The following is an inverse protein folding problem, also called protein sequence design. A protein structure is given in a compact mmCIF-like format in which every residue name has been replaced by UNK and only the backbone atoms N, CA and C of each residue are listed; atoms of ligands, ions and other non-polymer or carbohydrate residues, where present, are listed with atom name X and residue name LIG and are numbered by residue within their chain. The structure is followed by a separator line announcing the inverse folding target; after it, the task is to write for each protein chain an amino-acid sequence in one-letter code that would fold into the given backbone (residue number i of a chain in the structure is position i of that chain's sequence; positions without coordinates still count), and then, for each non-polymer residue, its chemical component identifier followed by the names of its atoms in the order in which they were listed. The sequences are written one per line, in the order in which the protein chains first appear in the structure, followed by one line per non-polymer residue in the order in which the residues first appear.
data_IF_873595353190
#
_entry.id   IF_873595353190
#
_cell.length_a   1.000
_cell.length_b   1.000
_cell.length_c   1.000
_cell.angle_alpha   90.00
_cell.angle_beta   90.00
_cell.angle_gamma   90.00
#
_symmetry.space_group_name_H-M   'P 1'
#
loop_
_entity.id
_entity.type
_entity.pdbx_description
1 polymer ?
#
# COMPACT_ATOMS: atom_id res chain seq x y z
N UNK A 1 -12.65 9.25 22.22
CA UNK A 1 -12.87 7.84 21.44
C UNK A 1 -11.77 7.33 20.95
N UNK A 2 -11.10 7.95 20.01
CA UNK A 2 -9.65 7.67 19.87
C UNK A 2 -8.33 7.73 20.28
N UNK A 3 -8.89 8.01 21.77
CA UNK A 3 -7.49 7.97 23.20
C UNK A 3 -6.79 9.52 22.79
N UNK A 4 -7.20 10.55 21.87
CA UNK A 4 -6.54 11.99 21.64
C UNK A 4 -6.21 12.31 23.30
N UNK A 5 -5.45 13.04 23.51
CA UNK A 5 -5.04 13.84 24.82
C UNK A 5 -5.26 15.23 24.65
N UNK A 6 -5.57 15.99 26.08
CA UNK A 6 -5.93 17.44 25.81
C UNK A 6 -4.85 18.02 24.72
N UNK A 7 -3.68 18.41 24.49
CA UNK A 7 -3.19 18.86 23.24
C UNK A 7 -3.28 18.41 21.90
N UNK A 8 -3.60 17.28 21.88
CA UNK A 8 -4.46 17.35 20.67
C UNK A 8 -5.83 17.66 19.87
N UNK A 9 -6.43 17.84 21.25
CA UNK A 9 -7.86 18.46 21.09
C UNK A 9 -7.51 19.92 20.80
N UNK A 10 -6.91 20.69 21.44
CA UNK A 10 -6.52 22.07 21.14
C UNK A 10 -5.63 22.20 19.69
N UNK A 11 -6.47 22.43 18.96
CA UNK A 11 -5.62 22.51 17.52
C UNK A 11 -6.55 23.89 16.94
N UNK A 12 -5.82 24.80 15.99
CA UNK A 12 -6.09 25.97 15.20
C UNK A 12 -7.69 25.83 14.04
N UNK A 13 -8.48 26.33 14.42
CA UNK A 13 -9.08 25.73 12.87
C UNK A 13 -9.43 26.89 11.85
N UNK A 14 -9.55 26.63 10.59
CA UNK A 14 -9.25 27.24 9.63
C UNK A 14 -10.50 26.93 8.69
N UNK A 15 -11.40 28.04 8.20
CA UNK A 15 -12.42 27.66 7.20
C UNK A 15 -12.08 27.81 5.76
N UNK A 16 -12.47 27.45 4.71
CA UNK A 16 -11.84 27.35 3.62
C UNK A 16 -12.85 27.00 2.43
N UNK A 17 -12.92 27.35 1.65
CA UNK A 17 -13.27 27.21 0.16
C UNK A 17 -12.55 26.98 -0.87
N UNK A 18 -12.21 25.34 -1.21
CA UNK A 18 -11.47 25.28 -2.02
C UNK A 18 -11.74 25.41 -3.50
N UNK A 19 -13.08 25.81 -3.65
CA UNK A 19 -14.09 25.96 -4.79
C UNK A 19 -13.64 27.38 -5.24
N UNK A 20 -13.32 27.99 -4.59
CA UNK A 20 -13.75 29.82 -4.23
C UNK A 20 -12.07 29.96 -4.57
N UNK A 21 -11.44 29.67 -3.90
CA UNK A 21 -9.76 29.57 -3.50
C UNK A 21 -9.46 30.55 -2.50
N UNK A 22 -10.75 30.65 -1.45
CA UNK A 22 -10.82 30.92 -0.16
C UNK A 22 -10.37 30.78 1.14
N UNK A 23 -10.13 31.51 2.23
CA UNK A 23 -9.70 30.94 3.73
C UNK A 23 -9.43 32.11 4.47
N UNK A 24 -10.49 31.49 5.75
CA UNK A 24 -10.24 32.95 6.60
C UNK A 24 -10.23 31.72 7.90
N UNK A 25 -10.23 32.85 9.13
CA UNK A 25 -10.11 32.03 10.83
C UNK A 25 -11.94 32.39 11.18
N UNK A 26 -12.55 32.75 10.35
CA UNK A 26 -14.28 32.84 10.85
C UNK A 26 -14.96 32.78 9.34
N UNK A 27 -15.88 31.83 9.82
CA UNK A 27 -16.66 31.38 8.35
C UNK A 27 -17.35 32.49 7.43
N UNK A 28 -17.46 33.84 8.22
CA UNK A 28 -18.20 35.04 7.76
C UNK A 28 -17.62 36.28 7.13
N UNK A 29 -15.82 35.69 7.33
CA UNK A 29 -14.65 36.62 7.08
C UNK A 29 -13.74 36.32 6.54
N UNK A 30 -13.70 35.19 5.00
CA UNK A 30 -13.20 34.98 4.41
C UNK A 30 -12.29 35.68 3.39
N UNK A 31 -10.78 35.55 3.74
CA UNK A 31 -9.72 36.44 2.64
C UNK A 31 -10.14 36.05 1.35
N UNK A 32 -9.27 36.88 0.67
CA UNK A 32 -9.58 36.89 -1.06
C UNK A 32 -8.84 35.55 -1.66
N UNK A 33 -8.05 35.22 -0.90
CA UNK A 33 -7.17 33.79 -1.58
C UNK A 33 -6.86 32.58 0.22
N UNK A 34 -5.77 31.64 -0.60
CA UNK A 34 -6.22 30.86 0.52
C UNK A 34 -5.05 30.83 0.83
N UNK A 35 -4.28 32.35 1.51
CA UNK A 35 -2.80 32.53 1.94
C UNK A 35 -3.23 32.53 3.58
N UNK A 36 -4.36 32.91 4.22
CA UNK A 36 -4.48 32.31 5.48
C UNK A 36 -4.78 30.75 5.85
N UNK A 37 -5.02 29.65 5.15
CA UNK A 37 -4.52 28.60 5.28
C UNK A 37 -3.49 27.81 4.88
N UNK A 38 -2.40 28.45 3.88
CA UNK A 38 -1.10 28.17 3.60
C UNK A 38 -0.30 28.38 4.87
N UNK A 39 -0.54 30.13 5.38
CA UNK A 39 0.15 30.57 6.35
C UNK A 39 0.18 29.63 7.57
N UNK A 40 -1.04 29.22 8.06
CA UNK A 40 -1.65 28.63 9.14
C UNK A 40 -0.54 26.96 9.10
N UNK A 41 -0.62 26.07 7.68
CA UNK A 41 0.34 25.13 7.38
C UNK A 41 1.87 25.43 8.07
N UNK A 42 2.14 26.60 7.90
CA UNK A 42 3.48 27.35 7.74
C UNK A 42 3.97 26.88 9.29
N UNK A 43 2.96 27.97 10.22
CA UNK A 43 3.36 28.09 11.27
C UNK A 43 2.74 27.08 12.92
N UNK A 44 1.79 26.48 11.94
CA UNK A 44 1.37 24.79 13.05
C UNK A 44 1.82 23.57 12.92
N UNK A 45 2.42 23.56 11.33
CA UNK A 45 2.80 21.99 11.33
C UNK A 45 4.13 21.78 11.12
N UNK A 46 4.55 20.81 12.21
CA UNK A 46 6.07 20.96 12.62
C UNK A 46 6.59 20.38 11.01
N UNK A 47 8.00 20.66 10.72
CA UNK A 47 8.66 20.08 9.85
C UNK A 47 9.17 18.80 10.23
N UNK A 48 9.48 18.26 9.54
CA UNK A 48 9.98 16.66 9.54
C UNK A 48 11.33 16.69 10.75
N UNK A 49 11.28 15.42 11.58
CA UNK A 49 12.39 15.86 12.22
C UNK A 49 13.26 14.60 11.83
N UNK A 50 14.52 14.85 11.06
CA UNK A 50 15.36 14.34 9.67
C UNK A 50 16.69 14.94 10.62
N UNK A 51 17.52 14.10 10.28
CA UNK A 51 19.09 14.25 9.97
C UNK A 51 19.76 14.16 9.08
N UNK A 52 19.92 15.56 8.20
CA UNK A 52 20.54 16.26 6.83
C UNK A 52 21.66 15.65 6.75
N UNK A 53 22.94 15.04 8.10
CA UNK A 53 24.30 15.62 7.84
C UNK A 53 24.76 14.02 7.99
N UNK A 54 23.82 12.74 8.37
CA UNK A 54 24.23 12.02 8.44
C UNK A 54 24.23 10.42 7.45
N UNK A 55 24.76 9.53 7.31
CA UNK A 55 24.74 8.80 6.08
C UNK A 55 23.26 8.45 5.67
N UNK A 56 23.33 8.36 4.05
CA UNK A 56 22.11 8.65 3.56
C UNK A 56 21.74 6.59 4.17
N UNK A 57 20.32 6.90 4.18
CA UNK A 57 19.38 5.39 4.40
C UNK A 57 18.07 6.25 4.14
N UNK A 58 17.66 5.37 3.56
CA UNK A 58 16.13 5.09 2.64
C UNK A 58 15.42 3.62 2.54
N UNK A 59 14.31 3.69 3.11
CA UNK A 59 13.89 2.29 3.16
C UNK A 59 12.57 2.17 2.15
N UNK A 60 12.60 1.08 1.38
CA UNK A 60 11.43 0.86 0.23
C UNK A 60 10.71 0.80 0.39
N UNK A 61 9.39 1.45 0.61
CA UNK A 61 7.95 1.17 0.87
C UNK A 61 7.30 0.91 -0.24
N UNK A 62 7.37 1.22 -1.29
CA UNK A 62 6.73 0.71 -2.75
C UNK A 62 7.53 0.86 -4.18
N UNK A 63 7.01 -0.54 -4.79
CA UNK A 63 8.19 -0.16 -6.12
C UNK A 63 7.19 -0.01 -7.01
N UNK A 64 7.75 0.87 -8.00
CA UNK A 64 7.20 0.99 -9.89
C UNK A 64 7.96 0.65 -10.35
N UNK A 65 7.10 0.17 -11.95
CA UNK A 65 7.62 -0.39 -13.31
C UNK A 65 7.87 0.45 -14.41
N UNK A 66 9.09 0.81 -14.96
CA UNK A 66 8.60 1.22 -15.92
C UNK A 66 9.48 0.24 -17.33
N UNK A 67 9.46 -0.10 -18.22
CA UNK A 67 9.84 -0.74 -19.18
C UNK A 67 11.30 -0.47 -19.80
N UNK A 68 11.72 0.84 -19.54
CA UNK A 68 13.14 1.47 -20.08
C UNK A 68 14.25 1.50 -18.96
N UNK A 69 13.30 1.27 -17.64
CA UNK A 69 14.62 1.84 -16.37
C UNK A 69 14.19 0.62 -15.69
N UNK A 70 13.29 -0.42 -16.11
CA UNK A 70 12.98 -1.41 -15.01
C UNK A 70 12.20 -1.17 -13.47
N UNK A 71 12.63 -1.71 -12.33
CA UNK A 71 12.11 -1.28 -11.20
C UNK A 71 12.93 -0.16 -10.67
N UNK A 72 11.15 0.37 -10.16
CA UNK A 72 11.64 1.79 -9.29
C UNK A 72 11.96 1.74 -8.00
N UNK A 73 12.32 1.97 -7.23
CA UNK A 73 12.07 1.67 -6.02
C UNK A 73 11.47 3.46 -5.03
N UNK A 74 10.32 3.21 -4.73
CA UNK A 74 9.68 4.70 -3.70
C UNK A 74 9.90 4.12 -2.91
N UNK A 75 10.47 5.61 -1.68
CA UNK A 75 10.46 5.44 -0.03
C UNK A 75 11.00 7.04 0.11
N UNK A 76 10.84 7.12 1.91
CA UNK A 76 11.08 8.20 2.60
C UNK A 76 12.68 8.41 2.62
N UNK A 77 13.60 9.44 2.34
CA UNK A 77 14.94 9.70 2.82
C UNK A 77 14.76 9.27 4.35
N UNK A 78 15.38 8.10 5.33
CA UNK A 78 15.19 8.62 6.86
C UNK A 78 15.90 9.36 7.13
N UNK A 79 17.78 9.55 6.85
CA UNK A 79 18.54 10.68 7.22
C UNK A 79 19.65 10.69 5.51
N UNK A 80 20.67 11.73 5.64
CA UNK A 80 21.49 11.89 4.98
C UNK A 80 20.57 12.59 3.26
N UNK A 81 21.64 12.66 2.44
CA UNK A 81 21.33 13.25 1.29
C UNK A 81 21.56 12.19 0.02
N UNK A 82 20.98 12.05 -1.07
CA UNK A 82 21.26 10.84 -2.37
C UNK A 82 21.35 11.84 -3.54
N UNK A 83 22.41 11.27 -4.49
CA UNK A 83 22.40 12.42 -5.71
C UNK A 83 22.21 11.14 -7.02
N UNK A 84 21.78 11.62 -8.22
CA UNK A 84 21.99 10.22 -8.96
C UNK A 84 23.51 10.43 -9.48
N UNK A 85 24.02 8.74 -9.68
CA UNK A 85 24.81 8.17 -9.68
C UNK A 85 25.64 7.80 -8.67
N UNK A 86 25.16 8.02 -7.16
CA UNK A 86 26.03 7.97 -6.37
C UNK A 86 25.84 6.18 -6.06
N UNK A 87 26.87 5.58 -5.11
CA UNK A 87 27.46 3.99 -5.01
C UNK A 87 26.24 4.05 -3.65
N UNK A 88 25.41 2.75 -3.92
CA UNK A 88 24.88 2.44 -2.45
C UNK A 88 24.84 1.08 -1.93
N UNK A 89 24.29 0.72 -0.90
CA UNK A 89 24.49 -0.69 -0.50
C UNK A 89 23.09 -0.86 -0.43
N UNK A 90 22.39 -2.09 -0.82
CA UNK A 90 21.34 -2.46 -0.61
C UNK A 90 21.27 -3.34 0.23
N UNK A 91 20.54 -3.31 1.33
CA UNK A 91 19.85 -4.75 2.31
C UNK A 91 18.40 -5.06 2.30
N UNK A 92 18.54 -6.27 1.67
CA UNK A 92 16.79 -7.06 2.00
C UNK A 92 16.62 -7.18 3.31
N UNK A 93 15.51 -7.90 3.64
CA UNK A 93 14.56 -8.02 4.71
C UNK A 93 15.09 -9.29 5.70
N UNK A 94 16.20 -10.11 4.28
CA UNK A 94 16.84 -11.20 5.16
C UNK A 94 18.15 -10.96 5.93
N UNK A 95 18.88 -9.73 5.73
CA UNK A 95 20.44 -8.74 6.03
C UNK A 95 21.41 -9.30 4.67
N UNK A 96 20.79 -9.65 3.41
CA UNK A 96 21.59 -9.78 2.73
C UNK A 96 21.96 -8.86 1.85
N UNK A 97 23.28 -8.08 1.70
CA UNK A 97 23.83 -7.07 1.02
C UNK A 97 23.89 -7.24 -0.22
N UNK A 98 23.88 -5.78 -1.03
CA UNK A 98 24.71 -6.11 -2.04
C UNK A 98 24.92 -4.36 -2.83
N UNK A 99 26.01 -4.17 -3.20
CA UNK A 99 26.44 -2.55 -4.06
C UNK A 99 25.19 -2.40 -5.53
N UNK A 100 24.91 -1.46 -5.71
CA UNK A 100 24.73 -0.80 -6.52
C UNK A 100 24.75 0.58 -6.86
N UNK A 101 24.42 1.37 -7.84
CA UNK A 101 24.63 2.63 -8.25
C UNK A 101 23.04 3.70 -8.43
N UNK A 102 22.99 4.65 -8.05
CA UNK A 102 21.82 5.28 -8.08
C UNK A 102 21.66 5.83 -9.58
N UNK A 103 20.87 5.36 -10.41
CA UNK A 103 20.38 5.66 -11.94
C UNK A 103 20.08 7.17 -11.68
N UNK A 104 18.70 7.28 -11.45
CA UNK A 104 18.01 8.76 -11.66
C UNK A 104 17.03 8.57 -10.11
N UNK A 105 17.28 10.34 -10.04
CA UNK A 105 16.62 10.65 -8.44
C UNK A 105 15.50 11.60 -8.97
N UNK A 106 14.37 11.23 -8.59
CA UNK A 106 12.66 11.34 -9.23
C UNK A 106 11.99 12.14 -7.97
N UNK A 107 12.11 13.33 -7.80
CA UNK A 107 11.08 13.94 -6.74
C UNK A 107 9.80 14.08 -7.19
N UNK A 108 8.91 14.68 -6.40
CA UNK A 108 7.59 14.77 -6.65
C UNK A 108 6.89 16.21 -6.97
N UNK A 109 6.36 16.96 -7.85
CA UNK A 109 5.89 18.35 -7.92
C UNK A 109 4.67 18.07 -8.32
N UNK A 110 4.00 18.53 -7.58
CA UNK A 110 2.03 17.96 -7.40
C UNK A 110 2.23 16.68 -8.22
N UNK A 111 1.51 16.02 -8.92
CA UNK A 111 1.20 15.05 -9.14
C UNK A 111 2.49 14.19 -10.59
N UNK A 112 3.57 15.43 -10.54
CA UNK A 112 4.32 14.92 -11.64
C UNK A 112 5.57 14.34 -11.11
N UNK A 113 6.65 13.50 -11.32
CA UNK A 113 7.99 12.73 -10.95
C UNK A 113 8.96 13.88 -11.80
N UNK A 114 9.87 14.50 -11.20
CA UNK A 114 10.97 15.44 -11.79
C UNK A 114 12.22 15.01 -11.41
N UNK A 115 13.21 14.79 -12.37
CA UNK A 115 14.48 14.43 -12.19
C UNK A 115 15.22 15.76 -11.16
N UNK A 116 15.98 15.19 -9.97
CA UNK A 116 16.72 16.19 -8.87
C UNK A 116 17.93 15.47 -9.05
N UNK A 117 18.71 16.61 -9.25
CA UNK A 117 20.38 16.11 -8.92
C UNK A 117 20.78 16.22 -7.24
N UNK A 118 19.84 16.07 -6.25
CA UNK A 118 19.69 16.04 -5.02
C UNK A 118 18.59 16.13 -4.29
N UNK A 119 18.65 15.11 -3.55
CA UNK A 119 17.18 14.60 -2.40
C UNK A 119 17.80 14.67 -1.19
N UNK A 120 17.02 14.47 -0.07
CA UNK A 120 17.72 14.95 1.58
C UNK A 120 16.80 14.42 2.36
N UNK A 121 17.24 14.11 3.73
CA UNK A 121 16.45 13.44 4.19
C UNK A 121 15.06 14.08 4.64
N UNK A 122 13.68 13.17 4.95
CA UNK A 122 12.47 14.22 4.94
C UNK A 122 11.83 13.76 3.10
N UNK A 123 12.30 13.66 2.51
CA UNK A 123 11.58 13.73 0.98
C UNK A 123 11.66 12.14 0.56
N UNK A 124 10.16 12.36 0.08
CA UNK A 124 9.81 10.55 -0.57
C UNK A 124 10.18 11.22 -2.12
N UNK A 125 10.82 9.71 -2.88
CA UNK A 125 11.75 9.70 -3.74
C UNK A 125 11.78 8.88 -4.31
N UNK A 126 11.47 9.01 -5.64
CA UNK A 126 11.62 7.70 -6.83
C UNK A 126 13.19 7.62 -7.11
N UNK A 127 13.70 5.97 -7.24
CA UNK A 127 14.73 5.95 -7.16
C UNK A 127 15.02 4.99 -8.36
N UNK A 128 15.72 5.23 -9.61
CA UNK A 128 16.07 4.18 -10.89
C UNK A 128 17.45 3.61 -10.59
N UNK A 129 17.71 2.47 -11.19
CA UNK A 129 19.28 1.96 -11.38
C UNK A 129 19.49 0.43 -10.25
N UNK A 130 18.52 0.68 -9.22
CA UNK A 130 19.27 -0.11 -8.24
C UNK A 130 19.22 -1.77 -8.76
N UNK A 131 18.24 -2.41 -9.86
CA UNK A 131 18.28 -3.30 -10.06
C UNK A 131 16.89 -4.22 -9.45
N UNK A 132 17.03 -5.63 -9.06
CA UNK A 132 15.95 -5.98 -8.54
C UNK A 132 15.99 -5.29 -7.15
N UNK A 133 14.50 -4.92 -6.61
CA UNK A 133 13.99 -4.38 -5.04
C UNK A 133 13.03 -5.08 -4.88
N UNK A 134 13.08 -5.41 -3.22
CA UNK A 134 12.16 -5.64 -2.64
C UNK A 134 11.33 -4.22 -1.87
N UNK A 135 9.81 -4.51 -1.40
CA UNK A 135 9.75 -3.87 0.07
C UNK A 135 10.36 -3.76 1.28
N UNK A 136 10.27 -3.02 2.00
CA UNK A 136 11.35 -3.36 3.20
C UNK A 136 12.76 -3.15 2.60
N UNK A 137 13.29 -3.27 1.57
CA UNK A 137 14.88 -3.09 1.29
C UNK A 137 15.26 -1.88 1.67
N UNK A 138 16.45 -2.10 2.82
CA UNK A 138 16.77 -0.49 3.08
C UNK A 138 18.28 0.24 1.80
N UNK A 139 18.37 1.06 1.20
CA UNK A 139 19.46 1.65 -0.03
C UNK A 139 19.92 2.44 1.25
N UNK A 140 21.04 2.23 1.26
CA UNK A 140 22.27 2.86 2.53
C UNK A 140 23.29 3.00 1.49
N UNK A 141 24.42 4.56 2.32
CA UNK A 141 25.58 4.47 2.39
C UNK A 141 26.07 3.56 2.48
N UNK A 142 27.28 3.10 1.79
CA UNK A 142 28.08 1.97 1.10
C UNK A 142 29.12 1.86 2.82
N UNK A 143 29.67 3.00 3.42
CA UNK A 143 30.65 2.81 4.49
C UNK A 143 29.55 2.65 5.89
N UNK A 144 28.16 2.89 5.75
CA UNK A 144 27.76 2.87 6.84
C UNK A 144 26.02 1.84 6.90
N UNK A 145 26.60 0.62 6.28
CA UNK A 145 25.56 -0.31 6.41
C UNK A 145 24.73 -0.95 7.57
N UNK A 146 23.60 -0.20 7.26
CA UNK A 146 22.39 -0.21 8.59
C UNK A 146 20.75 -0.35 8.17
N UNK A 147 20.49 -1.60 8.34
CA UNK A 147 19.19 -2.01 7.71
C UNK A 147 17.80 -1.28 8.50
N UNK A 148 17.09 -1.17 8.37
CA UNK A 148 15.48 -0.41 8.70
C UNK A 148 15.42 -2.14 9.53
N UNK A 149 14.55 -1.74 10.45
CA UNK A 149 13.89 -2.31 10.48
C UNK A 149 12.27 -3.00 9.62
N UNK A 150 12.19 -4.06 9.12
CA UNK A 150 11.62 -4.87 7.98
C UNK A 150 9.86 -3.94 8.64
N UNK A 151 9.29 -3.63 7.34
CA UNK A 151 7.75 -3.74 6.94
C UNK A 151 7.17 -5.14 7.20
N UNK A 152 6.18 -5.23 8.03
CA UNK A 152 5.52 -6.21 7.95
C UNK A 152 4.58 -5.72 7.28
N UNK A 153 4.42 -7.26 6.24
CA UNK A 153 3.39 -6.98 5.53
C UNK A 153 2.10 -8.28 5.53
N UNK A 154 0.67 -7.83 5.93
CA UNK A 154 -0.24 -9.09 6.32
C UNK A 154 -0.07 -10.39 5.10
N UNK A 155 0.26 -11.46 5.51
CA UNK A 155 0.30 -12.94 5.04
C UNK A 155 -0.77 -13.41 4.27
N UNK A 156 -0.95 -13.76 3.01
CA UNK A 156 -2.17 -13.81 2.18
C UNK A 156 -3.04 -15.23 2.99
N UNK A 157 -4.84 -14.32 3.33
CA UNK A 157 -5.66 -15.69 3.92
C UNK A 157 -6.45 -16.43 3.23
N UNK A 158 -6.50 -15.78 1.30
CA UNK A 158 -7.25 -16.28 0.84
C UNK A 158 -6.39 -16.88 -0.80
N UNK A 159 -7.02 -17.92 -1.16
CA UNK A 159 -6.25 -18.17 -2.34
C UNK A 159 -7.60 -18.96 -3.49
N UNK A 160 -6.64 -18.73 -4.75
CA UNK A 160 -8.19 -19.03 -5.50
C UNK A 160 -7.14 -19.25 -7.06
N UNK A 161 -7.83 -20.30 -7.85
CA UNK A 161 -6.71 -20.91 -8.75
C UNK A 161 -7.66 -19.89 -9.70
N UNK A 162 -6.70 -19.10 -10.88
CA UNK A 162 -6.90 -18.33 -11.91
C UNK A 162 -6.60 -19.40 -13.10
N UNK A 163 -7.51 -19.79 -14.06
CA UNK A 163 -7.13 -20.64 -14.92
C UNK A 163 -7.74 -19.93 -16.31
N UNK A 164 -7.16 -20.82 -17.82
CA UNK A 164 -7.06 -20.82 -18.84
C UNK A 164 -8.81 -20.79 -19.46
N UNK A 165 -9.68 -20.14 -19.76
CA UNK A 165 -10.98 -19.98 -19.82
C UNK A 165 -11.33 -21.30 -20.96
N UNK A 166 -11.73 -22.88 -21.00
CA UNK A 166 -11.44 -23.64 -21.76
C UNK A 166 -13.11 -23.66 -22.16
N UNK A 167 -14.18 -22.99 -21.72
CA UNK A 167 -15.41 -22.91 -22.67
C UNK A 167 -15.52 -22.66 -23.89
N UNK A 168 -16.54 -22.90 -24.60
CA UNK A 168 -16.85 -22.85 -26.27
C UNK A 168 -17.46 -21.44 -26.38
N UNK A 169 -17.26 -20.19 -25.50
CA UNK A 169 -17.05 -18.78 -25.55
C UNK A 169 -15.76 -18.29 -25.18
N UNK A 170 -14.28 -19.03 -25.17
CA UNK A 170 -13.23 -18.75 -24.94
C UNK A 170 -13.17 -17.81 -26.11
N UNK A 171 -12.67 -16.48 -25.91
CA UNK A 171 -11.95 -15.40 -27.00
C UNK A 171 -12.77 -14.61 -27.51
N UNK A 172 -14.19 -14.28 -27.33
CA UNK A 172 -15.39 -13.89 -27.37
C UNK A 172 -15.28 -12.10 -26.76
N UNK A 173 -14.69 -12.43 -25.63
CA UNK A 173 -14.70 -11.24 -24.54
C UNK A 173 -13.85 -10.63 -24.45
N UNK A 174 -12.26 -11.50 -24.24
CA UNK A 174 -11.11 -10.81 -23.80
C UNK A 174 -10.40 -11.48 -25.41
N UNK A 175 -8.99 -10.68 -24.94
CA UNK A 175 -8.01 -10.81 -26.78
C UNK A 175 -7.04 -11.80 -26.07
N UNK A 176 -6.58 -11.61 -24.15
CA UNK A 176 -5.60 -12.34 -24.21
C UNK A 176 -6.11 -13.23 -23.16
N UNK A 177 -6.32 -14.82 -23.55
CA UNK A 177 -6.49 -16.18 -22.92
C UNK A 177 -5.90 -17.36 -22.93
N UNK A 178 -4.64 -16.75 -23.25
CA UNK A 178 -3.48 -17.82 -23.08
C UNK A 178 -2.48 -18.06 -21.55
N UNK A 179 -2.20 -19.18 -21.41
CA UNK A 179 -1.66 -19.58 -19.72
C UNK A 179 -0.66 -18.10 -19.63
N UNK A 180 0.46 -18.48 -20.67
CA UNK A 180 0.96 -17.27 -20.59
C UNK A 180 1.00 -16.05 -20.39
N UNK A 181 -0.27 -15.37 -21.07
CA UNK A 181 -0.41 -13.98 -20.94
C UNK A 181 -0.89 -13.63 -19.43
N UNK A 182 -1.72 -14.33 -18.99
CA UNK A 182 -2.49 -14.41 -17.30
C UNK A 182 -0.93 -14.31 -16.97
N UNK A 183 0.02 -15.23 -16.81
CA UNK A 183 1.02 -15.70 -15.79
C UNK A 183 1.96 -14.38 -15.88
N UNK A 184 2.23 -13.97 -16.93
CA UNK A 184 3.16 -12.86 -17.30
C UNK A 184 2.46 -11.50 -16.53
N UNK A 185 1.33 -11.50 -16.84
CA UNK A 185 0.37 -9.86 -16.29
C UNK A 185 0.21 -10.25 -14.76
N UNK A 186 0.03 -11.78 -14.12
CA UNK A 186 0.31 -11.77 -12.63
C UNK A 186 1.65 -11.55 -11.97
N UNK A 187 2.78 -11.86 -13.06
CA UNK A 187 3.61 -11.57 -12.47
C UNK A 187 3.70 -10.04 -12.33
N UNK A 188 3.52 -8.87 -13.44
CA UNK A 188 3.93 -8.19 -13.47
C UNK A 188 2.96 -7.36 -11.88
N UNK A 189 1.79 -7.74 -11.86
CA UNK A 189 1.12 -7.43 -10.14
C UNK A 189 2.32 -7.55 -9.29
N UNK A 190 2.72 -8.82 -9.06
CA UNK A 190 3.48 -9.29 -7.89
C UNK A 190 4.73 -7.98 -8.08
N UNK A 191 4.94 -7.03 -8.82
CA UNK A 191 5.87 -6.23 -8.77
C UNK A 191 5.84 -5.00 -7.58
N UNK A 192 4.23 -4.99 -7.57
CA UNK A 192 3.72 -3.62 -7.08
C UNK A 192 2.90 -4.36 -6.00
N UNK A 193 2.26 -5.17 -5.74
CA UNK A 193 1.17 -5.95 -4.68
C UNK A 193 1.89 -7.04 -3.88
N UNK A 194 2.46 -6.51 -3.04
CA UNK A 194 3.19 -7.32 -2.41
C UNK A 194 2.66 -8.48 -1.04
N UNK A 195 1.62 -8.22 -0.98
CA UNK A 195 -0.17 -9.10 -0.29
C UNK A 195 -0.18 -10.08 -1.25
N UNK A 196 0.21 -9.84 -2.52
CA UNK A 196 -0.28 -11.11 -3.74
C UNK A 196 0.74 -12.14 -3.84
N UNK A 197 0.17 -13.48 -3.81
CA UNK A 197 1.37 -14.48 -4.25
C UNK A 197 0.44 -15.25 -5.19
N UNK A 198 1.88 -15.50 -5.85
CA UNK A 198 0.92 -16.91 -7.39
C UNK A 198 1.77 -17.81 -7.00
N UNK A 199 1.35 -18.82 -7.53
CA UNK A 199 2.22 -20.39 -7.83
C UNK A 199 1.93 -21.10 -8.89
N UNK A 200 2.98 -21.45 -9.73
CA UNK A 200 2.36 -22.68 -10.70
C UNK A 200 1.58 -23.62 -9.96
N UNK A 201 0.96 -24.91 -10.89
CA UNK A 201 0.40 -25.54 -10.00
C UNK A 201 0.90 -26.89 -10.81
N UNK A 202 0.31 -28.28 -10.60
CA UNK A 202 0.46 -29.39 -11.68
C UNK A 202 -0.06 -28.99 -13.19
N UNK A 203 -0.81 -28.48 -13.26
CA UNK A 203 -1.75 -27.54 -14.40
C UNK A 203 -1.41 -26.33 -14.83
N UNK A 204 -0.50 -26.51 -15.76
CA UNK A 204 0.18 -25.56 -16.48
C UNK A 204 -1.01 -24.39 -17.46
N UNK A 205 -1.99 -24.85 -16.87
CA UNK A 205 -3.16 -23.85 -17.41
C UNK A 205 -3.75 -22.89 -16.07
N UNK A 206 -3.60 -23.75 -14.90
CA UNK A 206 -4.23 -22.77 -13.63
C UNK A 206 -2.97 -22.53 -12.66
N UNK A 207 -3.00 -21.04 -12.03
CA UNK A 207 -2.43 -20.67 -11.37
C UNK A 207 -2.77 -20.85 -9.67
N UNK A 208 -2.54 -20.52 -8.77
CA UNK A 208 -3.06 -20.14 -7.31
C UNK A 208 -3.00 -19.37 -6.84
N UNK A 209 -3.43 -18.08 -6.95
CA UNK A 209 -3.29 -16.70 -6.40
C UNK A 209 -3.96 -16.41 -5.46
N UNK A 210 -3.14 -16.20 -4.40
CA UNK A 210 -3.45 -16.05 -3.02
C UNK A 210 -3.32 -14.37 -2.50
N UNK A 211 -4.23 -13.53 -1.66
CA UNK A 211 -4.66 -12.28 -1.79
C UNK A 211 -5.53 -12.37 0.14
N UNK A 212 -5.27 -11.07 0.72
CA UNK A 212 -5.49 -10.53 2.20
C UNK A 212 -6.84 -11.31 2.22
N UNK A 213 -7.79 -10.87 0.85
CA UNK A 213 -9.13 -11.44 1.61
C UNK A 213 -9.98 -11.51 -0.40
N UNK A 214 -11.46 -12.14 -0.25
CA UNK A 214 -11.90 -11.36 -1.59
C UNK A 214 -11.95 -10.13 -2.50
N UNK A 215 -12.17 -9.64 -1.75
CA UNK A 215 -11.92 -8.01 -2.64
C UNK A 215 -11.15 -7.81 -2.70
N UNK A 216 -9.74 -8.28 -2.28
CA UNK A 216 -8.59 -7.73 -3.03
C UNK A 216 -8.40 -8.23 -4.37
N UNK A 217 -9.07 -9.87 -4.85
CA UNK A 217 -8.45 -10.70 -5.60
C UNK A 217 -9.63 -10.29 -6.52
N UNK A 218 -11.09 -9.91 -6.04
CA UNK A 218 -12.00 -9.58 -6.92
C UNK A 218 -11.18 -8.28 -7.90
N UNK A 219 -10.90 -7.12 -6.82
CA UNK A 219 -10.33 -6.28 -7.57
C UNK A 219 -9.15 -6.54 -9.01
N UNK A 220 -8.83 -7.22 -8.38
CA UNK A 220 -7.32 -8.22 -9.42
C UNK A 220 -8.22 -8.85 -10.72
N UNK A 221 -9.15 -9.41 -9.89
CA UNK A 221 -9.86 -10.12 -11.75
C UNK A 221 -10.69 -9.14 -12.43
N UNK A 222 -11.09 -8.03 -11.76
CA UNK A 222 -11.80 -6.65 -12.51
C UNK A 222 -10.54 -5.67 -13.16
N UNK A 223 -9.55 -5.77 -12.86
CA UNK A 223 -8.88 -4.80 -13.40
C UNK A 223 -8.06 -5.47 -14.60
N UNK A 224 -7.73 -7.04 -14.54
CA UNK A 224 -7.90 -7.91 -15.42
C UNK A 224 -8.71 -8.17 -16.97
N UNK A 225 -9.89 -8.25 -16.26
CA UNK A 225 -10.87 -7.67 -17.46
C UNK A 225 -11.04 -6.89 -18.11
N UNK A 226 -11.17 -5.40 -17.46
CA UNK A 226 -10.58 -4.36 -17.97
C UNK A 226 -9.38 -4.66 -18.89
N UNK A 227 -8.49 -5.06 -18.68
CA UNK A 227 -7.44 -5.08 -19.67
C UNK A 227 -7.87 -5.92 -20.85
N UNK A 228 -8.64 -6.41 -21.24
CA UNK A 228 -9.06 -7.74 -21.72
C UNK A 228 -8.82 -8.89 -22.03
N UNK A 229 -8.49 -9.26 -20.53
CA UNK A 229 -8.19 -10.65 -20.09
C UNK A 229 -9.48 -11.15 -20.09
N UNK A 230 -9.40 -12.85 -20.50
CA UNK A 230 -10.25 -13.72 -20.14
C UNK A 230 -10.05 -14.85 -19.74
N UNK A 231 -10.57 -15.23 -18.30
CA UNK A 231 -10.46 -16.12 -17.12
C UNK A 231 -10.80 -16.71 -16.64
N UNK A 232 -10.96 -18.15 -16.25
CA UNK A 232 -11.89 -18.47 -15.49
C UNK A 232 -11.15 -18.62 -14.18
N UNK A 233 -12.05 -18.34 -13.32
CA UNK A 233 -11.90 -18.57 -11.62
C UNK A 233 -12.49 -19.34 -10.66
N UNK A 234 -11.86 -20.02 -10.05
CA UNK A 234 -12.33 -21.12 -8.78
C UNK A 234 -13.28 -20.27 -7.31
N UNK A 235 -13.80 -20.93 -7.19
CA UNK A 235 -14.85 -20.35 -5.64
C UNK A 235 -13.23 -20.06 -4.53
N UNK A 236 -13.32 -19.17 -3.92
CA UNK A 236 -11.95 -18.75 -2.84
C UNK A 236 -11.98 -19.92 -1.67
N UNK A 237 -10.98 -20.30 -1.60
CA UNK A 237 -10.34 -21.22 -0.34
C UNK A 237 -9.82 -20.35 0.76
N UNK A 238 -10.28 -20.02 2.05
CA UNK A 238 -8.83 -20.20 2.82
C UNK A 238 -8.33 -21.28 3.73
N UNK A 239 -6.92 -19.98 3.27
CA UNK A 239 -5.25 -20.48 4.17
C UNK A 239 -5.43 -20.97 5.16
N UNK A 240 -5.48 -22.01 5.27
CA UNK A 240 -5.12 -23.14 6.84
C UNK A 240 -3.48 -22.83 6.68
N UNK A 241 -2.96 -23.03 8.09
CA UNK A 241 -1.58 -22.93 8.31
C UNK A 241 -1.32 -24.25 9.39
N UNK A 242 -0.33 -24.67 9.50
CA UNK A 242 -0.16 -25.86 10.58
C UNK A 242 0.81 -25.20 11.75
N UNK A 243 0.43 -24.64 13.12
CA UNK A 243 1.64 -24.19 13.76
C UNK A 243 1.61 -25.25 15.20
N UNK A 244 2.63 -25.46 15.81
CA UNK A 244 2.35 -26.32 16.50
C UNK A 244 2.17 -27.56 16.32
N UNK A 245 2.44 -28.25 14.78
CA UNK A 245 1.24 -29.19 14.78
C UNK A 245 -0.30 -29.24 14.58
N UNK A 246 -1.07 -28.04 14.54
CA UNK A 246 -2.29 -27.97 14.89
C UNK A 246 -2.85 -26.99 13.88
N UNK A 247 -3.55 -27.54 12.73
CA UNK A 247 -4.40 -26.36 11.68
C UNK A 247 -5.04 -25.38 12.27
N UNK A 248 -4.69 -24.02 12.02
CA UNK A 248 -5.42 -22.86 12.80
C UNK A 248 -5.91 -22.49 10.87
N UNK A 249 -6.90 -21.76 10.99
CA UNK A 249 -7.23 -20.79 10.39
C UNK A 249 -6.85 -19.04 10.60
N UNK A 250 -7.34 -18.52 9.53
CA UNK A 250 -7.54 -16.93 9.78
C UNK A 250 -8.37 -16.35 10.67
N UNK A 251 -8.17 -15.29 11.64
CA UNK A 251 -8.91 -14.54 12.86
C UNK A 251 -8.91 -13.17 12.47
N UNK A 252 -9.74 -12.73 12.39
CA UNK A 252 -9.59 -10.89 12.24
C UNK A 252 -10.39 -10.46 13.53
N UNK A 253 -9.48 -8.89 13.64
CA UNK A 253 -10.58 -8.46 14.30
C UNK A 253 -11.22 -7.26 13.99
N UNK A 254 -12.37 -7.14 13.49
CA UNK A 254 -13.18 -6.51 12.90
C UNK A 254 -13.81 -5.33 13.70
N UNK A 255 -13.85 -4.05 13.21
CA UNK A 255 -14.29 -2.89 13.91
C UNK A 255 -15.56 -2.11 13.18
N UNK A 256 -16.57 -2.30 13.50
CA UNK A 256 -17.66 -1.83 12.58
C UNK A 256 -18.29 -0.28 13.47
N UNK A 257 -18.73 0.61 12.70
CA UNK A 257 -19.69 1.26 12.97
C UNK A 257 -20.81 2.06 11.94
N UNK A 258 -22.00 1.48 12.56
CA UNK A 258 -23.05 1.37 12.59
C UNK A 258 -24.24 2.24 12.22
N UNK A 259 -24.88 2.05 12.01
CA UNK A 259 -26.31 3.20 12.16
C UNK A 259 -26.83 2.36 13.46
N UNK A 260 -27.43 2.20 14.16
CA UNK A 260 -28.51 1.44 15.24
C UNK A 260 -29.40 0.37 14.89
N UNK A 261 -30.08 1.40 13.53
CA UNK A 261 -31.40 0.43 13.30
C UNK A 261 -30.40 -1.09 12.06
N UNK A 262 -29.13 -0.93 12.19
CA UNK A 262 -28.85 -2.48 11.35
C UNK A 262 -27.98 -2.79 12.63
N UNK A 263 -27.82 -3.10 13.16
CA UNK A 263 -27.13 -3.47 14.09
C UNK A 263 -27.37 -4.45 14.31
N UNK A 264 -28.52 -4.99 14.33
CA UNK A 264 -29.37 -6.37 14.70
C UNK A 264 -28.69 -7.40 13.47
N UNK A 265 -28.72 -6.74 12.38
CA UNK A 265 -28.46 -7.14 11.14
C UNK A 265 -27.03 -8.09 10.90
N UNK A 266 -26.34 -6.84 11.52
CA UNK A 266 -24.45 -6.89 11.22
C UNK A 266 -24.70 -7.55 12.32
N UNK A 267 -24.99 -7.92 13.80
CA UNK A 267 -24.66 -8.97 14.84
C UNK A 267 -25.39 -10.69 14.39
N UNK A 268 -26.07 -10.62 13.08
CA UNK A 268 -26.68 -12.02 13.29
C UNK A 268 -26.08 -12.56 12.10
N UNK A 269 -25.27 -11.93 11.09
CA UNK A 269 -24.44 -12.08 9.93
C UNK A 269 -23.70 -12.43 10.59
N UNK A 270 -22.69 -12.20 11.64
CA UNK A 270 -21.23 -11.83 12.36
C UNK A 270 -21.86 -13.39 12.68
N UNK A 271 -22.75 -13.39 14.01
CA UNK A 271 -22.68 -14.88 14.56
C UNK A 271 -22.96 -15.82 13.37
N UNK A 272 -23.43 -16.18 12.62
CA UNK A 272 -23.66 -17.04 11.80
C UNK A 272 -22.23 -17.14 11.07
N UNK A 273 -21.27 -16.24 10.88
CA UNK A 273 -19.84 -16.55 10.44
C UNK A 273 -19.23 -17.07 12.05
N UNK A 274 -19.92 -17.00 13.02
CA UNK A 274 -19.02 -17.30 14.58
C UNK A 274 -18.03 -16.31 15.08
N UNK A 275 -18.49 -14.83 14.20
CA UNK A 275 -17.87 -13.84 15.12
C UNK A 275 -18.47 -13.30 17.05
N UNK A 276 -17.00 -13.22 17.55
CA UNK A 276 -17.65 -13.42 18.90
C UNK A 276 -17.39 -11.88 19.52
N UNK A 277 -18.35 -10.99 19.82
CA UNK A 277 -18.25 -9.75 19.88
C UNK A 277 -17.44 -9.49 21.07
N UNK A 278 -16.56 -8.74 21.14
CA UNK A 278 -16.07 -7.89 22.31
C UNK A 278 -16.48 -6.67 23.35
N UNK A 279 -16.94 -5.61 22.43
CA UNK A 279 -17.39 -4.24 22.90
C UNK A 279 -18.40 -4.33 22.12
N UNK A 280 -19.23 -3.38 22.51
CA UNK A 280 -20.32 -2.79 21.89
C UNK A 280 -20.71 -0.93 22.61
N UNK A 281 -20.11 0.25 21.83
CA UNK A 281 -20.14 1.52 22.11
C UNK A 281 -21.14 2.52 21.41
N UNK A 282 -22.14 2.28 21.77
CA UNK A 282 -23.42 3.63 21.23
C UNK A 282 -22.70 4.63 21.55
N UNK A 283 -23.13 5.85 20.52
CA UNK A 283 -21.98 6.94 20.61
C UNK A 283 -23.17 8.17 21.06
N UNK A 284 -24.92 7.89 21.10
CA UNK A 284 -25.70 8.37 21.59
C UNK A 284 -26.20 9.57 20.45
N UNK A 285 -25.88 9.36 19.43
CA UNK A 285 -26.19 9.91 18.27
C UNK A 285 -26.83 9.44 17.04
N UNK A 286 -27.33 7.84 17.60
CA UNK A 286 -27.65 7.28 16.57
C UNK A 286 -26.59 5.92 15.31
N UNK A 287 -25.18 6.12 16.08
CA UNK A 287 -24.47 4.77 15.11
C UNK A 287 -24.36 4.66 16.68
N UNK A 288 -23.56 3.11 16.67
CA UNK A 288 -22.92 2.01 17.62
C UNK A 288 -21.55 1.23 16.72
N UNK A 289 -20.58 1.30 17.69
CA UNK A 289 -19.65 0.38 17.00
C UNK A 289 -19.84 -0.51 17.91
N UNK A 290 -18.79 -1.41 16.80
CA UNK A 290 -18.72 -3.32 17.30
C UNK A 290 -17.41 -3.37 17.03
N UNK A 291 -16.55 -3.86 17.79
CA UNK A 291 -15.28 -4.65 17.84
C UNK A 291 -15.63 -6.64 18.15
#
# INVERSE_FOLDING_TARGET
RLGATEEQLDFPVIYASGLNGLAGLEPDALASDMTPLLQMIVDHVPAPDVDLDGPFQMQISQLDYNSYVGVIGIGRIKRGKVKPNQQVTIIDSEGKTRNAKVGKVLGHLGLERIETDLAEAGDIVAITGLGELNISDTVCDTQNVEALPALSVDEPTVSMFFCVNTSPFCGKEGKFVTSRQILDRLNKELVHNVALRVEETEDADAFRVSGRGELHLSVLIENMRREGFELAVSRPKVIFREIDGRKQEPYENVTLDVEEQHQGSVMQALGERKGDLKNMNPDGKGRVRLD
#
